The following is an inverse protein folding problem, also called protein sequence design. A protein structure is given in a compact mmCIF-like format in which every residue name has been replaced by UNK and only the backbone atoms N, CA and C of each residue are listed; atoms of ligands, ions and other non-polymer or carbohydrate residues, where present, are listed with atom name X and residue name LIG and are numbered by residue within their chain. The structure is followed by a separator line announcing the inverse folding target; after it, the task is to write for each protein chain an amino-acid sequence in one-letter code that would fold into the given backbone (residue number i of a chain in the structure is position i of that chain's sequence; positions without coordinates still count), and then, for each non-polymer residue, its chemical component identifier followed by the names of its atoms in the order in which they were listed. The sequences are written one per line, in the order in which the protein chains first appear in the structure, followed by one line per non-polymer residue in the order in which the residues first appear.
data_IF_332303085473
#
_entry.id   IF_332303085473
#
_cell.length_a   1.000
_cell.length_b   1.000
_cell.length_c   1.000
_cell.angle_alpha   90.00
_cell.angle_beta   90.00
_cell.angle_gamma   90.00
#
_symmetry.space_group_name_H-M   'P 1'
#
loop_
_entity.id
_entity.type
_entity.pdbx_description
1 polymer ?
#
# COMPACT_ATOMS: atom_id res chain seq x y z
N UNK A 1 -18.84 -7.65 -24.93
CA UNK A 1 -18.80 -6.03 -24.50
C UNK A 1 -16.84 -5.41 -25.73
N UNK A 2 -17.49 -4.53 -26.81
CA UNK A 2 -16.66 -4.32 -27.32
C UNK A 2 -15.54 -3.27 -26.73
N UNK A 3 -14.32 -3.59 -26.82
CA UNK A 3 -13.14 -2.37 -26.16
C UNK A 3 -13.74 -0.71 -26.32
N UNK A 4 -13.56 -0.08 -25.98
CA UNK A 4 -13.64 1.49 -26.46
C UNK A 4 -12.60 1.68 -26.91
N UNK A 5 -12.45 2.46 -28.01
CA UNK A 5 -11.53 2.90 -29.12
C UNK A 5 -10.97 3.94 -29.51
N UNK A 6 -11.89 5.22 -28.82
CA UNK A 6 -11.38 5.90 -27.89
C UNK A 6 -11.40 6.78 -26.31
N UNK A 7 -11.12 7.79 -26.16
CA UNK A 7 -11.36 8.41 -25.21
C UNK A 7 -12.74 9.09 -24.59
N UNK A 8 -13.56 9.50 -25.61
CA UNK A 8 -14.76 9.95 -25.66
C UNK A 8 -15.70 8.12 -25.10
N UNK A 9 -15.56 7.62 -26.20
CA UNK A 9 -17.06 6.27 -25.54
C UNK A 9 -15.70 5.47 -24.14
N UNK A 10 -14.56 5.58 -23.67
CA UNK A 10 -14.06 5.21 -22.60
C UNK A 10 -15.30 6.46 -21.54
N UNK A 11 -14.77 7.68 -21.56
CA UNK A 11 -16.49 8.80 -20.85
C UNK A 11 -17.64 7.99 -20.67
N UNK A 12 -18.28 8.15 -21.73
CA UNK A 12 -19.63 7.35 -21.66
C UNK A 12 -19.91 6.29 -21.23
N UNK A 13 -18.86 5.29 -21.34
CA UNK A 13 -19.12 3.88 -20.58
C UNK A 13 -18.55 4.08 -19.28
N UNK A 14 -18.04 4.74 -19.08
CA UNK A 14 -17.30 5.17 -17.46
C UNK A 14 -18.59 5.66 -16.64
N UNK A 15 -19.55 6.82 -17.58
CA UNK A 15 -20.32 7.81 -16.97
C UNK A 15 -21.51 6.45 -16.83
N UNK A 16 -21.98 5.58 -17.99
CA UNK A 16 -23.22 4.99 -17.81
C UNK A 16 -22.99 4.27 -16.71
N UNK A 17 -21.72 3.41 -16.85
CA UNK A 17 -21.50 2.59 -15.44
C UNK A 17 -21.68 3.06 -13.93
N UNK A 18 -21.21 4.29 -14.33
CA UNK A 18 -21.42 4.69 -12.56
C UNK A 18 -22.57 5.42 -12.01
N UNK A 19 -23.66 5.32 -12.93
CA UNK A 19 -25.11 5.89 -12.96
C UNK A 19 -25.80 4.69 -13.11
N UNK A 20 -25.06 3.72 -13.63
CA UNK A 20 -25.94 2.32 -13.20
C UNK A 20 -25.59 2.21 -12.33
N UNK A 21 -24.02 2.29 -11.40
CA UNK A 21 -23.91 1.39 -9.83
C UNK A 21 -24.44 2.37 -9.10
N UNK A 22 -24.51 3.30 -9.28
CA UNK A 22 -24.58 4.32 -8.26
C UNK A 22 -26.53 4.71 -7.77
N UNK A 23 -27.36 4.10 -9.04
CA UNK A 23 -28.51 4.73 -8.83
C UNK A 23 -29.41 3.14 -8.87
N UNK A 24 -29.23 2.32 -9.90
CA UNK A 24 -29.75 1.13 -10.12
C UNK A 24 -29.11 0.08 -9.80
N UNK A 25 -27.91 -0.02 -9.36
CA UNK A 25 -27.59 -1.30 -9.02
C UNK A 25 -27.39 -2.09 -7.02
N UNK A 26 -27.92 -2.52 -6.53
CA UNK A 26 -28.33 -2.58 -4.83
C UNK A 26 -26.79 -2.83 -4.59
N UNK A 27 -26.34 -2.57 -3.69
CA UNK A 27 -25.05 -2.81 -2.68
C UNK A 27 -25.51 -3.32 -1.72
N UNK A 28 -24.57 -4.58 -1.49
CA UNK A 28 -24.51 -5.50 -0.28
C UNK A 28 -23.91 -4.57 0.85
N UNK A 29 -23.11 -3.72 1.23
CA UNK A 29 -22.34 -2.54 2.13
C UNK A 29 -23.41 -2.81 3.15
N UNK A 30 -23.15 -2.98 4.61
CA UNK A 30 -23.97 -3.25 5.75
C UNK A 30 -25.19 -1.48 6.29
N UNK A 31 -23.94 -0.53 5.15
CA UNK A 31 -24.73 0.62 5.75
C UNK A 31 -25.93 1.34 4.20
N UNK A 32 -26.00 0.67 3.48
CA UNK A 32 -26.57 0.41 1.95
C UNK A 32 -28.26 -0.30 2.20
N UNK A 33 -27.90 -1.09 3.13
CA UNK A 33 -29.60 -2.07 3.26
C UNK A 33 -29.77 -2.80 2.20
N UNK A 34 -29.30 -3.03 0.75
CA UNK A 34 -29.09 -3.59 -0.16
C UNK A 34 -29.72 -2.44 -1.36
N UNK A 35 -29.48 -1.14 -0.81
CA UNK A 35 -30.18 -0.05 -2.21
C UNK A 35 -28.81 0.53 -2.48
N UNK A 36 -29.30 0.91 -3.73
CA UNK A 36 -28.40 1.96 -5.32
C UNK A 36 -27.40 3.21 -4.17
N UNK A 37 -26.38 3.09 -3.86
CA UNK A 37 -25.77 3.93 -3.37
C UNK A 37 -26.44 5.68 -2.90
N UNK A 38 -26.66 6.03 -4.12
CA UNK A 38 -27.48 7.11 -4.33
C UNK A 38 -28.75 6.74 -3.43
N UNK A 39 -29.49 6.30 -3.39
CA UNK A 39 -30.75 6.01 -2.81
C UNK A 39 -30.67 5.67 -1.00
N UNK A 40 -29.46 4.96 -0.81
CA UNK A 40 -28.92 4.80 0.89
C UNK A 40 -28.53 6.21 0.93
N UNK A 41 -27.58 6.75 0.27
CA UNK A 41 -26.86 8.42 0.97
C UNK A 41 -27.60 9.17 -0.40
N UNK A 42 -28.85 10.12 -0.15
CA UNK A 42 -29.02 10.79 -1.05
C UNK A 42 -28.08 12.50 -0.84
N UNK A 43 -27.79 12.42 0.31
CA UNK A 43 -26.95 13.59 0.71
C UNK A 43 -25.53 13.26 0.81
N UNK A 44 -24.78 13.78 -0.03
CA UNK A 44 -23.17 13.24 0.45
C UNK A 44 -22.49 14.80 1.13
N UNK A 45 -22.08 14.06 2.20
CA UNK A 45 -20.89 14.86 2.16
C UNK A 45 -20.03 16.09 1.65
N UNK A 46 -19.77 17.06 1.88
CA UNK A 46 -19.12 18.14 1.11
C UNK A 46 -17.54 17.42 1.11
N UNK A 47 -17.27 17.48 -0.14
CA UNK A 47 -15.55 16.77 -0.21
C UNK A 47 -14.79 17.54 1.03
N UNK A 48 -13.87 17.25 1.26
CA UNK A 48 -12.89 18.43 2.51
C UNK A 48 -11.90 18.73 1.35
N UNK A 49 -11.98 19.98 1.57
CA UNK A 49 -11.20 20.76 0.63
C UNK A 49 -9.92 20.22 0.63
N UNK A 50 -9.06 20.38 -0.69
CA UNK A 50 -8.04 19.33 -0.54
C UNK A 50 -6.49 20.52 -0.24
N UNK A 51 -5.76 19.48 0.98
CA UNK A 51 -4.91 20.75 1.31
C UNK A 51 -3.61 21.01 0.64
N UNK A 52 -3.37 22.09 0.94
CA UNK A 52 -2.03 22.66 -0.08
C UNK A 52 -0.91 22.14 0.21
N UNK A 53 -0.96 21.50 1.33
CA UNK A 53 0.49 20.71 1.68
C UNK A 53 0.15 19.18 2.36
N UNK A 54 0.75 18.15 2.16
CA UNK A 54 0.40 17.26 2.44
C UNK A 54 2.03 16.18 3.78
N UNK A 55 2.00 15.87 4.47
CA UNK A 55 3.07 15.24 4.87
C UNK A 55 2.81 13.83 4.51
N UNK A 56 3.82 13.20 3.68
CA UNK A 56 3.83 11.54 3.11
C UNK A 56 4.13 10.62 4.08
N UNK A 57 4.97 10.94 5.32
CA UNK A 57 5.16 10.16 6.47
C UNK A 57 4.50 10.52 7.84
N UNK A 58 3.11 11.14 7.55
CA UNK A 58 2.23 11.49 8.78
C UNK A 58 1.39 9.85 9.24
N UNK A 59 1.70 8.98 8.42
CA UNK A 59 1.50 7.11 8.64
C UNK A 59 2.13 6.99 9.91
N UNK A 60 3.21 7.55 9.76
CA UNK A 60 3.78 6.38 10.71
C UNK A 60 3.63 7.30 12.28
N UNK A 61 3.18 8.06 12.90
CA UNK A 61 1.94 8.52 14.19
C UNK A 61 1.10 7.31 14.17
N UNK A 62 0.13 7.69 12.85
CA UNK A 62 -1.01 6.61 13.05
C UNK A 62 -0.78 5.33 13.42
N UNK A 63 0.52 4.39 12.74
CA UNK A 63 0.84 3.59 12.81
C UNK A 63 2.27 3.17 14.01
N UNK A 64 2.53 4.49 14.74
CA UNK A 64 3.19 4.19 15.96
C UNK A 64 3.14 2.74 16.90
N UNK A 65 3.87 2.00 17.34
CA UNK A 65 3.70 0.82 18.30
C UNK A 65 3.42 -0.42 17.30
N UNK A 66 3.08 -0.65 16.17
CA UNK A 66 3.28 -1.49 14.76
C UNK A 66 3.82 -2.74 15.07
N UNK A 67 3.44 -3.83 15.43
CA UNK A 67 4.54 -4.96 15.62
C UNK A 67 4.08 -5.88 14.24
N UNK A 68 5.18 -6.64 14.43
CA UNK A 68 5.43 -7.91 12.76
C UNK A 68 6.57 -8.58 13.12
N UNK A 69 6.31 -9.70 12.74
CA UNK A 69 7.43 -10.98 13.32
C UNK A 69 7.86 -11.26 11.55
N UNK A 70 8.66 -11.09 11.35
CA UNK A 70 9.40 -11.73 10.38
C UNK A 70 10.26 -12.78 10.77
N UNK A 71 11.00 -13.82 9.98
CA UNK A 71 11.84 -14.53 9.32
C UNK A 71 13.20 -13.76 8.74
N UNK A 72 14.60 -14.16 9.15
CA UNK A 72 15.79 -13.73 8.80
C UNK A 72 15.94 -14.92 7.75
N UNK A 73 16.52 -14.38 6.96
CA UNK A 73 17.18 -15.03 6.01
C UNK A 73 18.00 -15.58 5.77
N UNK A 74 18.83 -16.57 4.97
CA UNK A 74 20.15 -16.78 5.25
C UNK A 74 21.33 -16.05 5.08
N UNK A 75 21.58 -15.02 3.99
CA UNK A 75 21.85 -13.86 4.10
C UNK A 75 21.91 -12.53 5.39
N UNK A 76 21.10 -12.62 6.54
CA UNK A 76 21.08 -12.26 7.60
C UNK A 76 19.96 -11.01 7.29
N UNK A 77 19.27 -10.34 5.92
CA UNK A 77 18.20 -9.94 5.87
C UNK A 77 16.80 -10.11 6.57
N UNK A 78 16.02 -8.91 6.35
CA UNK A 78 14.31 -9.62 6.46
C UNK A 78 13.85 -8.28 5.52
N UNK A 79 12.76 -8.68 4.87
CA UNK A 79 12.00 -7.91 4.14
C UNK A 79 10.74 -7.26 4.82
N UNK A 80 10.37 -5.82 4.99
CA UNK A 80 8.97 -5.15 5.66
C UNK A 80 8.89 -4.03 4.02
N UNK A 81 7.51 -4.34 3.44
CA UNK A 81 7.37 -3.24 2.47
C UNK A 81 8.26 -3.03 0.90
N UNK A 82 8.49 -4.36 0.47
CA UNK A 82 9.40 -4.60 -0.26
C UNK A 82 10.82 -3.96 -0.42
N UNK A 83 11.03 -3.35 0.73
CA UNK A 83 12.42 -2.58 1.51
C UNK A 83 13.52 -3.96 2.10
N UNK A 84 14.42 -4.05 1.87
CA UNK A 84 15.24 -5.05 2.84
C UNK A 84 16.15 -4.66 3.60
N UNK A 85 16.24 -5.13 4.92
CA UNK A 85 17.11 -4.64 5.84
C UNK A 85 18.18 -5.60 6.35
N UNK A 86 19.03 -5.22 7.03
CA UNK A 86 19.92 -6.48 7.45
C UNK A 86 19.82 -6.67 8.95
N UNK A 87 20.03 -7.44 9.45
CA UNK A 87 19.72 -7.58 10.90
C UNK A 87 20.81 -8.57 11.51
N UNK A 88 21.46 -9.33 10.86
CA UNK A 88 23.08 -9.86 11.24
C UNK A 88 22.35 -11.49 10.94
N UNK A 89 23.80 -11.95 10.23
CA UNK A 89 23.51 -13.66 9.65
C UNK A 89 23.63 -14.28 11.15
N UNK A 90 23.79 -13.72 12.06
CA UNK A 90 23.89 -14.81 13.31
C UNK A 90 22.25 -15.37 14.16
N UNK A 91 21.46 -14.20 13.35
CA UNK A 91 20.03 -14.65 13.57
C UNK A 91 19.42 -15.64 12.19
N UNK A 92 20.28 -15.96 11.54
CA UNK A 92 19.65 -16.39 10.47
C UNK A 92 18.64 -17.53 10.21
N UNK A 93 17.42 -17.55 9.86
CA UNK A 93 16.32 -18.86 9.46
C UNK A 93 15.80 -18.47 11.31
N UNK A 94 15.92 -17.47 11.99
CA UNK A 94 14.83 -17.18 13.38
C UNK A 94 13.40 -16.40 13.19
N UNK A 95 12.64 -15.84 14.06
CA UNK A 95 12.27 -14.79 14.06
C UNK A 95 12.38 -13.84 15.19
N UNK A 96 12.35 -12.66 14.31
CA UNK A 96 12.26 -11.53 15.39
C UNK A 96 11.17 -10.71 14.98
N UNK A 97 10.59 -10.25 16.07
CA UNK A 97 9.65 -8.87 15.95
C UNK A 97 10.47 -7.74 16.10
N UNK A 98 9.51 -6.85 14.71
CA UNK A 98 9.75 -5.48 14.15
C UNK A 98 9.21 -4.55 14.93
N UNK A 99 9.11 -3.35 15.93
CA UNK A 99 7.78 -2.18 16.74
C UNK A 99 8.55 -1.37 15.93
N UNK A 100 7.59 -0.53 15.04
CA UNK A 100 7.67 0.39 14.52
C UNK A 100 7.55 1.91 15.68
N UNK A 101 8.90 2.41 15.78
CA UNK A 101 8.80 3.55 15.94
C UNK A 101 8.88 4.54 15.34
N UNK A 102 7.89 5.55 15.96
CA UNK A 102 7.62 6.71 15.47
C UNK A 102 8.48 8.05 15.48
N UNK A 103 8.82 7.95 16.91
CA UNK A 103 9.89 8.82 17.12
C UNK A 103 10.87 9.00 16.61
N UNK A 104 11.47 7.29 16.67
CA UNK A 104 12.86 7.04 16.18
C UNK A 104 12.83 6.75 14.65
N UNK A 105 11.73 7.19 13.99
CA UNK A 105 11.62 7.12 12.58
C UNK A 105 12.00 5.68 11.89
N UNK A 106 12.40 4.58 12.47
CA UNK A 106 12.93 3.16 12.45
C UNK A 106 12.00 2.12 13.06
N UNK A 107 12.31 0.95 12.62
CA UNK A 107 11.80 -0.60 13.30
C UNK A 107 13.07 -0.58 14.34
N UNK A 108 12.40 -1.01 15.43
CA UNK A 108 13.42 -1.30 16.65
C UNK A 108 12.63 -3.71 16.49
N UNK A 109 14.27 -4.02 15.98
CA UNK A 109 14.22 -5.46 15.58
C UNK A 109 14.25 -5.75 17.74
N UNK A 110 14.00 -6.52 17.77
CA UNK A 110 13.35 -7.39 19.14
C UNK A 110 13.25 -8.94 19.18
N UNK A 111 14.60 -9.26 19.61
CA UNK A 111 14.62 -10.81 20.03
C UNK A 111 14.98 -10.96 21.24
N UNK A 112 13.90 -12.41 21.92
CA UNK A 112 13.97 -12.46 23.12
C UNK A 112 13.82 -11.62 24.28
N UNK A 113 12.87 -10.56 23.96
CA UNK A 113 12.46 -9.41 24.59
C UNK A 113 13.61 -8.29 24.60
N UNK A 114 14.45 -8.35 24.19
CA UNK A 114 15.43 -7.75 23.87
C UNK A 114 15.40 -6.59 22.90
N UNK A 115 15.78 -5.37 22.46
CA UNK A 115 16.15 -4.45 21.35
C UNK A 115 17.89 -4.71 20.94
N UNK A 116 17.85 -5.48 19.61
CA UNK A 116 19.15 -5.92 19.53
C UNK A 116 19.66 -5.02 18.41
N UNK A 117 18.59 -4.29 17.96
CA UNK A 117 18.95 -3.56 16.46
C UNK A 117 17.73 -2.47 16.15
N UNK A 118 18.26 -1.21 15.64
CA UNK A 118 17.23 -0.02 15.44
C UNK A 118 17.61 0.03 13.94
N UNK A 119 16.76 0.47 12.95
CA UNK A 119 16.93 0.05 11.66
C UNK A 119 16.24 1.14 10.97
N UNK A 120 16.92 2.33 10.34
CA UNK A 120 15.91 3.49 10.16
C UNK A 120 14.71 3.21 8.81
N UNK A 121 13.75 3.70 9.02
CA UNK A 121 12.66 3.48 8.21
C UNK A 121 13.69 4.00 6.41
N UNK A 122 13.07 3.48 5.62
CA UNK A 122 13.70 3.75 4.36
C UNK A 122 12.13 4.46 3.18
N UNK A 123 12.62 5.09 2.57
CA UNK A 123 11.81 5.73 1.60
C UNK A 123 10.67 6.92 2.34
N UNK A 124 11.22 7.48 3.44
CA UNK A 124 10.54 8.37 4.37
C UNK A 124 11.02 9.96 3.62
N UNK A 125 10.22 10.52 3.13
CA UNK A 125 10.54 11.69 2.63
C UNK A 125 11.41 12.59 3.73
N UNK A 126 10.67 12.85 4.68
CA UNK A 126 11.11 13.96 6.25
C UNK A 126 10.63 15.37 6.06
N UNK A 127 9.97 15.96 4.77
CA UNK A 127 9.11 16.86 4.52
C UNK A 127 7.30 17.14 4.15
N UNK A 128 6.94 17.76 4.58
CA UNK A 128 5.92 17.94 3.74
C UNK A 128 5.95 18.66 2.29
N UNK A 129 5.24 17.97 1.58
CA UNK A 129 5.63 18.15 -0.14
C UNK A 129 3.63 18.87 -0.56
N UNK A 130 3.76 19.94 -1.71
CA UNK A 130 2.53 20.26 -1.99
C UNK A 130 1.44 19.30 -2.82
N UNK A 131 0.56 18.99 -2.78
CA UNK A 131 -0.57 17.69 -2.79
C UNK A 131 -0.23 17.36 -4.44
N UNK A 132 -0.31 18.55 -5.03
CA UNK A 132 0.33 17.98 -6.67
C UNK A 132 1.48 16.90 -6.43
N UNK A 133 2.67 17.36 -5.96
CA UNK A 133 3.83 17.09 -5.97
C UNK A 133 3.47 15.02 -5.31
N UNK A 134 2.84 15.19 -4.35
CA UNK A 134 2.38 14.01 -3.70
C UNK A 134 1.53 13.06 -4.95
N UNK A 135 0.74 13.72 -5.27
CA UNK A 135 -0.39 12.55 -6.40
C UNK A 135 0.90 11.99 -7.36
N UNK A 136 1.95 12.79 -7.83
CA UNK A 136 2.64 12.60 -8.68
C UNK A 136 3.72 11.46 -8.16
N UNK A 137 4.17 11.67 -6.79
CA UNK A 137 5.08 10.56 -5.85
C UNK A 137 4.16 9.69 -5.89
N UNK A 138 3.33 9.25 -5.92
CA UNK A 138 1.97 8.07 -5.77
C UNK A 138 2.11 7.44 -6.84
N UNK A 139 1.85 7.85 -7.71
CA UNK A 139 1.58 7.73 -9.15
C UNK A 139 2.92 6.70 -9.73
N UNK A 140 4.26 7.65 -9.50
CA UNK A 140 5.26 7.11 -9.59
C UNK A 140 5.66 5.72 -8.73
N UNK A 141 5.19 5.85 -7.53
CA UNK A 141 5.27 4.74 -6.42
C UNK A 141 4.66 3.41 -7.33
N UNK A 142 3.15 4.05 -7.50
CA UNK A 142 2.31 2.36 -7.77
C UNK A 142 3.07 1.76 -9.47
N UNK A 143 3.71 2.76 -10.25
CA UNK A 143 4.33 2.35 -11.31
C UNK A 143 5.21 1.46 -10.91
N UNK A 144 6.44 1.57 -10.22
CA UNK A 144 7.24 0.85 -9.90
C UNK A 144 7.33 -0.47 -9.33
N UNK A 145 5.94 -0.48 -8.36
CA UNK A 145 5.31 -1.52 -7.54
C UNK A 145 4.91 -2.83 -8.60
N UNK A 146 4.02 -2.14 -9.46
CA UNK A 146 3.75 -2.62 -10.85
C UNK A 146 4.86 -3.50 -11.55
N UNK A 147 5.60 -1.90 -11.82
CA UNK A 147 6.59 -3.45 -12.77
C UNK A 147 7.52 -4.18 -11.89
N UNK A 148 7.45 -4.19 -10.66
CA UNK A 148 7.97 -5.34 -9.76
C UNK A 148 7.27 -6.28 -9.55
N UNK A 149 6.04 -6.39 -9.41
CA UNK A 149 4.84 -7.27 -9.40
C UNK A 149 4.98 -7.94 -10.43
N UNK A 150 5.07 -7.48 -11.80
CA UNK A 150 5.02 -7.92 -13.07
C UNK A 150 6.19 -8.64 -13.58
N UNK A 151 7.56 -8.46 -13.07
CA UNK A 151 8.97 -9.13 -13.19
C UNK A 151 8.48 -10.24 -12.25
N UNK A 152 8.53 -10.10 -11.16
CA UNK A 152 8.05 -11.32 -10.21
C UNK A 152 6.86 -12.59 -10.56
N UNK A 153 6.18 -11.96 -11.16
CA UNK A 153 4.91 -13.22 -11.74
C UNK A 153 6.13 -13.91 -13.13
N UNK A 154 6.66 -13.34 -13.88
CA UNK A 154 7.06 -13.23 -15.43
C UNK A 154 8.39 -14.58 -14.54
N UNK A 155 9.26 -14.40 -13.59
CA UNK A 155 10.09 -14.91 -12.99
C UNK A 155 9.46 -16.54 -12.36
N UNK A 156 8.50 -16.35 -11.94
CA UNK A 156 7.86 -17.63 -10.99
C UNK A 156 7.20 -18.46 -12.13
N UNK A 157 6.45 -17.86 -13.44
CA UNK A 157 6.04 -18.59 -14.62
C UNK A 157 7.41 -19.42 -15.36
N UNK A 158 8.48 -18.76 -15.31
CA UNK A 158 9.77 -19.31 -16.07
C UNK A 158 10.71 -20.22 -15.38
N UNK A 159 10.25 -20.05 -13.70
CA UNK A 159 11.01 -20.88 -12.88
C UNK A 159 9.99 -22.37 -12.78
N UNK A 160 9.01 -22.39 -12.70
CA UNK A 160 8.22 -23.65 -12.98
C UNK A 160 8.28 -24.53 -13.62
N UNK A 161 8.93 -24.07 -15.18
CA UNK A 161 9.07 -25.14 -15.94
C UNK A 161 9.73 -26.28 -16.32
N UNK A 162 10.81 -26.45 -15.13
CA UNK A 162 11.25 -27.52 -14.81
C UNK A 162 11.57 -27.69 -14.01
N UNK A 163 10.57 -29.02 -13.36
CA UNK A 163 10.88 -30.25 -12.46
C UNK A 163 10.09 -30.80 -12.99
N UNK A 164 10.93 -31.97 -13.74
CA UNK A 164 10.64 -33.58 -13.96
C UNK A 164 9.24 -34.40 -12.78
#
# INVERSE_FOLDING_TARGET
MDRPGNMGEVREVTTALTQHYNWSRPHQGHRCGNRPPRVAFPTLPELPAVPDLVDPDRWLQVRDGLHLVRKVRRDGTLRVDLKSYYVGRALAGQHVALHLSAAKRAWLVVHEHQVIKTLPLKGLLGQAVRFEAFVQLMIGQARAERRLRTAQERRTRLGGADSP
#
